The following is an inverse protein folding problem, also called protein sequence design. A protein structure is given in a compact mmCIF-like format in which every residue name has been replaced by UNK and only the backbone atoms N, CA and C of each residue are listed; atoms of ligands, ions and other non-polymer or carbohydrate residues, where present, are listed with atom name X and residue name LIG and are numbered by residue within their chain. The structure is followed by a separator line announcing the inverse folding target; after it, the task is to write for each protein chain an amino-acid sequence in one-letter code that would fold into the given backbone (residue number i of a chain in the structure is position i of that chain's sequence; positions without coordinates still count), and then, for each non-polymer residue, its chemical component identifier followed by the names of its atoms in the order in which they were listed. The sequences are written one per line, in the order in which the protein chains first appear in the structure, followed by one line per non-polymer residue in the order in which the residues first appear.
data_IF_015426653948
#
_entry.id   IF_015426653948
#
_cell.length_a   1.000
_cell.length_b   1.000
_cell.length_c   1.000
_cell.angle_alpha   90.00
_cell.angle_beta   90.00
_cell.angle_gamma   90.00
#
_symmetry.space_group_name_H-M   'P 1'
#
loop_
_entity.id
_entity.type
_entity.pdbx_description
1 polymer ?
#
# COMPACT_ATOMS: atom_id res chain seq x y z
N UNK A 1 -24.30 -16.44 -13.87
CA UNK A 1 -24.72 -14.89 -12.41
C UNK A 1 -23.14 -14.48 -12.83
N UNK A 2 -23.86 -12.80 -12.99
CA UNK A 2 -23.00 -12.01 -12.65
C UNK A 2 -22.01 -11.75 -11.07
N UNK A 3 -20.86 -11.59 -11.17
CA UNK A 3 -19.86 -11.93 -9.67
C UNK A 3 -20.21 -10.50 -8.84
N UNK A 4 -20.71 -10.85 -7.79
CA UNK A 4 -20.91 -9.27 -7.03
C UNK A 4 -19.23 -8.78 -6.88
N UNK A 5 -18.86 -7.76 -7.50
CA UNK A 5 -17.35 -7.26 -7.08
C UNK A 5 -17.24 -6.76 -5.52
N UNK A 6 -16.25 -7.25 -5.61
CA UNK A 6 -15.77 -6.30 -3.99
C UNK A 6 -15.41 -4.57 -4.18
N UNK A 7 -15.86 -4.10 -2.82
CA UNK A 7 -15.91 -2.78 -3.13
C UNK A 7 -14.56 -2.26 -1.94
N UNK A 8 -13.98 -1.51 -1.89
CA UNK A 8 -13.37 -0.78 -1.17
C UNK A 8 -13.93 0.45 -0.44
N UNK A 9 -13.17 0.79 0.87
CA UNK A 9 -14.41 1.68 1.84
C UNK A 9 -14.26 3.01 0.93
N UNK A 10 -13.47 3.67 0.15
CA UNK A 10 -13.32 4.62 -1.17
C UNK A 10 -14.57 4.43 -2.21
N UNK A 11 -14.94 3.38 -2.44
CA UNK A 11 -15.77 3.05 -3.63
C UNK A 11 -16.98 3.93 -4.12
N UNK A 12 -17.72 4.64 -3.03
CA UNK A 12 -19.22 5.57 -2.97
C UNK A 12 -18.18 6.86 -3.26
N UNK A 13 -16.61 7.73 -2.87
CA UNK A 13 -15.73 8.70 -3.47
C UNK A 13 -15.14 8.66 -4.46
N UNK A 14 -15.10 7.59 -5.14
CA UNK A 14 -14.87 6.94 -6.55
C UNK A 14 -16.39 7.54 -7.39
N UNK A 15 -16.97 6.96 -7.06
CA UNK A 15 -18.18 7.52 -7.96
C UNK A 15 -18.54 8.93 -8.23
N UNK A 16 -18.60 9.69 -6.62
CA UNK A 16 -18.79 11.09 -6.63
C UNK A 16 -17.90 11.55 -7.55
N UNK A 17 -16.06 11.23 -7.64
CA UNK A 17 -15.28 11.81 -8.15
C UNK A 17 -15.38 11.20 -9.94
N UNK A 18 -16.91 10.78 -10.65
CA UNK A 18 -16.44 10.62 -11.98
C UNK A 18 -15.81 9.67 -12.49
N UNK A 19 -15.38 8.44 -11.55
CA UNK A 19 -15.10 7.41 -11.69
C UNK A 19 -15.13 6.08 -12.74
N UNK A 20 -14.35 5.65 -13.88
CA UNK A 20 -14.97 4.91 -14.72
C UNK A 20 -14.71 3.78 -14.20
N UNK A 21 -15.79 2.88 -13.03
CA UNK A 21 -15.09 2.03 -12.68
C UNK A 21 -15.01 0.71 -13.00
N UNK A 22 -14.51 -0.40 -13.07
CA UNK A 22 -14.06 -1.57 -13.87
C UNK A 22 -13.59 -2.40 -12.49
N UNK A 23 -13.89 -4.37 -13.09
CA UNK A 23 -13.44 -5.09 -12.10
C UNK A 23 -11.92 -4.99 -12.87
N UNK A 24 -11.21 -5.29 -11.18
CA UNK A 24 -9.81 -5.32 -11.23
C UNK A 24 -9.40 -6.35 -10.24
N UNK A 25 -9.25 -7.98 -10.99
CA UNK A 25 -9.10 -8.77 -9.64
C UNK A 25 -10.42 -8.94 -8.82
N UNK A 26 -11.30 -9.12 -9.06
CA UNK A 26 -12.44 -9.18 -8.44
C UNK A 26 -12.95 -8.05 -7.43
N UNK A 27 -12.50 -6.93 -7.59
CA UNK A 27 -12.59 -5.33 -7.13
C UNK A 27 -13.45 -4.21 -8.11
N UNK A 28 -14.44 -3.88 -7.69
CA UNK A 28 -14.49 -2.47 -8.60
C UNK A 28 -14.09 -1.54 -8.25
N UNK A 29 -13.28 -0.94 -9.20
CA UNK A 29 -11.58 -0.29 -9.02
C UNK A 29 -11.46 0.68 -10.14
N UNK A 30 -11.66 2.15 -9.86
CA UNK A 30 -11.34 3.13 -10.74
C UNK A 30 -10.84 2.97 -12.13
N UNK A 31 -10.76 2.71 -13.50
CA UNK A 31 -9.81 2.58 -14.29
C UNK A 31 -9.38 3.98 -14.48
N UNK A 32 -10.24 5.51 -14.23
CA UNK A 32 -9.59 6.24 -14.54
C UNK A 32 -10.70 7.18 -14.18
N UNK A 33 -10.36 8.76 -13.91
CA UNK A 33 -11.23 9.80 -13.41
C UNK A 33 -11.60 10.65 -14.80
N UNK A 34 -11.32 10.26 -15.79
CA UNK A 34 -11.07 11.16 -16.98
C UNK A 34 -10.62 10.95 -18.41
N UNK A 35 -9.51 11.05 -17.99
CA UNK A 35 -8.37 10.78 -18.63
C UNK A 35 -7.03 10.03 -17.93
N UNK A 36 -6.61 8.65 -18.88
CA UNK A 36 -5.32 7.98 -17.87
C UNK A 36 -4.30 8.56 -18.63
N UNK A 37 -3.90 9.79 -19.14
CA UNK A 37 -2.84 10.15 -19.96
C UNK A 37 -2.59 11.49 -19.07
N UNK A 38 -4.39 12.09 -18.92
CA UNK A 38 -3.39 13.46 -17.69
C UNK A 38 -3.12 13.42 -16.36
N UNK A 39 -4.12 11.95 -16.13
CA UNK A 39 -3.45 11.54 -14.93
C UNK A 39 -2.37 11.08 -14.11
N UNK A 40 -1.44 10.58 -15.79
CA UNK A 40 -0.28 10.06 -15.80
C UNK A 40 0.65 11.22 -15.65
N UNK A 41 0.28 12.37 -16.47
CA UNK A 41 1.05 13.49 -16.18
C UNK A 41 0.97 14.39 -15.37
N UNK A 42 -0.25 14.49 -14.48
CA UNK A 42 -0.55 14.86 -13.11
C UNK A 42 0.22 14.61 -12.62
N UNK A 43 0.47 12.64 -11.84
CA UNK A 43 1.32 12.76 -11.30
C UNK A 43 3.01 12.93 -11.23
N UNK A 44 3.21 12.93 -13.09
CA UNK A 44 4.66 13.20 -13.24
C UNK A 44 5.12 14.47 -12.62
N UNK A 45 4.63 15.59 -12.56
CA UNK A 45 4.11 17.00 -12.82
C UNK A 45 3.95 17.53 -11.50
N UNK A 46 2.99 16.84 -10.91
CA UNK A 46 2.49 17.46 -9.21
C UNK A 46 2.09 17.03 -8.14
N UNK A 47 0.74 16.35 -8.11
CA UNK A 47 0.38 14.96 -7.24
C UNK A 47 -0.76 14.22 -7.16
N UNK A 48 -0.83 13.03 -7.46
CA UNK A 48 -2.22 12.18 -7.54
C UNK A 48 -1.87 11.20 -6.55
N UNK A 49 -3.39 10.83 -6.22
CA UNK A 49 -3.91 9.41 -6.04
C UNK A 49 -4.38 8.38 -5.92
N UNK A 50 -3.95 7.43 -5.71
CA UNK A 50 -4.40 5.77 -5.82
C UNK A 50 -5.10 5.45 -4.67
N UNK A 51 -6.27 4.81 -4.77
CA UNK A 51 -6.92 3.68 -3.70
C UNK A 51 -6.60 2.80 -3.95
N UNK A 52 -5.80 2.26 -3.17
CA UNK A 52 -4.81 0.54 -3.23
C UNK A 52 -5.32 -0.56 -2.13
N UNK A 53 -6.35 0.46 -1.45
CA UNK A 53 -6.65 -0.30 -0.46
C UNK A 53 -7.68 -1.90 -0.70
N UNK A 54 -7.52 -2.65 -2.34
CA UNK A 54 -7.29 -4.05 -3.11
C UNK A 54 -6.09 -4.48 -2.62
N UNK A 55 -4.89 -4.21 -2.15
CA UNK A 55 -4.06 -4.65 -1.40
C UNK A 55 -4.12 -5.50 -0.11
N UNK A 56 -3.45 -6.27 0.13
CA UNK A 56 -3.92 -7.09 1.16
C UNK A 56 -2.59 -6.40 2.42
N UNK A 57 -3.02 -5.82 3.25
CA UNK A 57 -2.36 -5.61 4.45
C UNK A 57 -2.24 -6.91 5.17
N UNK A 58 -0.97 -7.77 5.60
CA UNK A 58 -1.29 -8.48 6.79
C UNK A 58 -0.40 -7.62 7.90
N UNK A 59 0.07 -8.03 9.34
CA UNK A 59 0.79 -8.32 10.53
C UNK A 59 1.21 -9.61 10.67
N UNK A 60 2.10 -9.51 11.19
CA UNK A 60 3.02 -10.70 11.61
C UNK A 60 3.54 -10.24 12.63
N UNK A 61 3.74 -11.12 14.09
CA UNK A 61 4.16 -10.90 15.36
C UNK A 61 4.65 -11.88 16.06
N UNK A 62 5.49 -12.42 16.71
CA UNK A 62 5.63 -13.52 17.57
C UNK A 62 6.92 -14.14 17.34
N UNK A 63 7.54 -14.62 18.01
CA UNK A 63 9.11 -14.81 18.62
C UNK A 63 9.98 -15.45 17.16
N UNK A 64 9.30 -16.04 16.40
CA UNK A 64 9.84 -16.97 15.24
C UNK A 64 9.77 -16.02 13.64
N UNK A 65 8.69 -14.65 14.24
CA UNK A 65 8.39 -13.75 12.71
C UNK A 65 9.92 -13.60 11.68
N UNK A 66 10.92 -13.09 12.35
CA UNK A 66 11.63 -13.24 12.07
C UNK A 66 12.69 -14.09 10.92
N UNK A 67 12.60 -15.74 11.88
CA UNK A 67 13.17 -16.28 11.16
C UNK A 67 12.20 -17.13 9.94
N UNK A 68 10.65 -16.66 10.22
CA UNK A 68 9.97 -17.26 9.31
C UNK A 68 10.28 -16.48 8.09
N UNK A 69 9.63 -15.29 8.06
CA UNK A 69 10.59 -14.24 6.84
C UNK A 69 11.76 -14.59 5.99
N UNK A 70 13.32 -15.11 6.72
CA UNK A 70 13.72 -15.27 6.54
C UNK A 70 14.06 -16.69 5.36
N UNK A 71 12.58 -17.38 5.56
CA UNK A 71 12.55 -19.05 4.90
C UNK A 71 11.39 -18.48 3.85
N UNK A 72 10.85 -17.66 3.82
CA UNK A 72 9.31 -17.37 2.96
C UNK A 72 10.20 -16.32 1.77
N UNK A 73 10.98 -15.81 2.16
CA UNK A 73 11.61 -14.16 1.17
C UNK A 73 12.58 -14.47 0.24
N UNK A 74 12.56 -14.44 -0.62
CA UNK A 74 14.22 -14.07 -1.82
C UNK A 74 15.30 -13.45 -1.23
N UNK A 75 14.56 -12.21 -0.50
CA UNK A 75 15.42 -10.66 0.16
C UNK A 75 15.66 -11.23 1.39
N UNK A 76 16.85 -10.55 2.13
CA UNK A 76 17.13 -10.83 3.75
C UNK A 76 17.05 -10.03 4.48
N UNK A 77 15.85 -10.13 5.22
CA UNK A 77 15.01 -9.62 6.37
C UNK A 77 16.13 -8.83 7.76
N UNK A 78 17.20 -9.75 7.48
CA UNK A 78 18.60 -9.10 8.28
C UNK A 78 18.91 -7.22 8.08
N UNK A 79 18.41 -7.04 6.72
CA UNK A 79 18.77 -5.60 6.56
C UNK A 79 17.70 -4.47 7.11
N UNK A 80 16.37 -5.16 7.84
CA UNK A 80 15.62 -4.09 8.44
C UNK A 80 15.90 -3.85 9.23
N UNK A 81 17.12 -3.09 9.55
CA UNK A 81 18.07 -2.44 11.01
C UNK A 81 17.69 -1.28 12.01
N UNK A 82 16.91 -0.70 11.15
CA UNK A 82 16.13 0.42 11.90
C UNK A 82 14.06 -0.01 11.63
N UNK A 83 13.64 0.78 12.74
CA UNK A 83 12.44 0.52 12.97
C UNK A 83 11.86 1.56 12.06
N UNK A 84 10.59 0.66 10.96
CA UNK A 84 9.75 1.39 9.96
C UNK A 84 10.67 0.75 8.71
N UNK A 85 11.29 0.51 8.67
CA UNK A 85 12.43 0.13 7.62
C UNK A 85 11.87 -0.74 6.77
N UNK A 86 11.52 -0.47 5.43
CA UNK A 86 11.18 -1.62 4.70
C UNK A 86 12.20 -1.96 3.73
N UNK A 87 11.48 -2.94 2.89
CA UNK A 87 12.67 -4.05 2.00
C UNK A 87 11.12 -4.23 0.81
N UNK A 88 12.04 -4.66 -0.36
CA UNK A 88 10.77 -5.07 -1.82
C UNK A 88 11.45 -6.84 -1.55
N UNK A 89 10.69 -7.32 -1.80
CA UNK A 89 11.36 -9.40 -1.94
C UNK A 89 10.07 -10.20 -2.75
N UNK A 90 10.38 -10.45 -3.55
CA UNK A 90 9.85 -11.53 -3.70
C UNK A 90 9.58 -12.86 -2.58
N UNK A 91 8.51 -13.70 -3.27
CA UNK A 91 8.17 -14.68 -2.36
C UNK A 91 7.87 -15.80 -3.04
N UNK A 92 8.74 -17.13 -3.17
CA UNK A 92 9.07 -18.20 -4.33
C UNK A 92 8.60 -19.44 -3.78
N UNK A 93 8.16 -20.47 -5.16
CA UNK A 93 8.00 -21.70 -4.32
C UNK A 93 9.19 -22.45 -4.27
N UNK A 94 9.18 -23.81 -4.44
CA UNK A 94 10.16 -24.59 -4.03
C UNK A 94 11.14 -24.45 -5.02
N UNK A 95 10.81 -24.29 -6.28
CA UNK A 95 11.05 -24.47 -7.45
C UNK A 95 12.24 -23.37 -7.85
N UNK A 96 12.01 -22.00 -7.32
CA UNK A 96 12.48 -20.83 -7.38
C UNK A 96 11.43 -20.19 -8.35
N UNK A 97 10.37 -20.40 -8.61
CA UNK A 97 9.32 -19.66 -9.78
C UNK A 97 8.40 -19.11 -8.57
N UNK A 98 8.40 -17.30 -9.03
CA UNK A 98 7.77 -16.25 -7.91
C UNK A 98 6.24 -16.70 -7.72
N UNK A 99 5.91 -16.49 -6.30
CA UNK A 99 4.46 -16.59 -5.99
C UNK A 99 3.80 -15.09 -5.93
N UNK A 100 4.76 -14.50 -5.51
CA UNK A 100 4.07 -12.87 -5.68
C UNK A 100 5.58 -12.14 -4.90
N UNK A 101 5.38 -10.85 -5.73
CA UNK A 101 6.55 -9.75 -5.15
C UNK A 101 5.44 -8.82 -3.85
N UNK A 102 6.09 -8.47 -3.00
CA UNK A 102 5.80 -7.87 -1.78
C UNK A 102 6.78 -6.75 -1.02
N UNK A 103 6.37 -5.66 -0.20
CA UNK A 103 6.86 -4.93 1.14
C UNK A 103 6.72 -5.43 2.01
N UNK A 104 7.65 -5.66 2.93
CA UNK A 104 7.79 -6.40 4.55
C UNK A 104 8.83 -5.08 5.05
N UNK A 105 7.68 -4.27 6.28
CA UNK A 105 8.36 -3.01 7.10
C UNK A 105 8.40 -4.05 8.16
N UNK A 106 9.75 -3.66 9.28
CA UNK A 106 9.68 -4.09 10.28
C UNK A 106 9.49 -3.15 11.38
N UNK A 107 8.23 -3.26 12.02
CA UNK A 107 8.06 -2.49 13.21
C UNK A 107 8.35 -2.49 14.63
N UNK A 108 9.49 -2.89 14.72
CA UNK A 108 10.64 -3.28 15.75
C UNK A 108 9.92 -4.56 16.67
N UNK A 109 11.03 -4.96 17.71
CA UNK A 109 11.18 -6.11 18.27
C UNK A 109 10.54 -7.62 16.90
N UNK A 110 9.38 -8.21 17.46
CA UNK A 110 9.27 -9.14 16.63
C UNK A 110 8.00 -9.03 15.84
N UNK A 111 7.50 -8.10 15.54
CA UNK A 111 6.38 -7.28 14.66
C UNK A 111 6.53 -6.49 13.15
N UNK A 112 5.91 -7.10 12.33
CA UNK A 112 6.21 -6.71 11.07
C UNK A 112 4.56 -6.62 9.95
N UNK A 113 4.62 -5.61 9.43
CA UNK A 113 3.55 -5.64 8.19
C UNK A 113 4.44 -6.21 6.91
N UNK A 114 3.35 -6.91 6.45
CA UNK A 114 3.43 -7.44 5.24
C UNK A 114 2.37 -6.45 4.17
N UNK A 115 2.40 -5.98 3.05
CA UNK A 115 1.74 -5.95 1.57
C UNK A 115 1.98 -6.75 0.51
N UNK A 116 0.93 -7.28 -0.15
CA UNK A 116 0.86 -8.18 -1.05
C UNK A 116 -0.68 -7.62 -2.06
N UNK A 117 0.06 -8.40 -3.17
CA UNK A 117 -1.03 -7.44 -4.19
C UNK A 117 -2.39 -8.24 -4.25
N UNK A 118 -3.64 -7.61 -4.80
CA UNK A 118 -4.74 -7.86 -5.07
C UNK A 118 -5.09 -9.33 -5.67
N UNK A 119 -4.49 -9.08 -6.46
CA UNK A 119 -4.57 -10.92 -7.68
C UNK A 119 -4.18 -11.99 -7.32
N UNK A 120 -3.22 -11.85 -6.13
CA UNK A 120 -2.34 -13.41 -5.53
C UNK A 120 -3.51 -13.48 -4.29
N UNK A 121 -4.05 -12.44 -3.46
CA UNK A 121 -4.05 -12.56 -2.05
C UNK A 121 -4.48 -14.02 -1.26
N UNK A 122 -5.66 -14.55 -1.88
CA UNK A 122 -6.50 -15.80 -1.62
C UNK A 122 -5.29 -17.11 -1.29
N UNK A 123 -4.12 -16.55 -3.00
CA UNK A 123 -2.69 -17.67 -2.97
C UNK A 123 -2.00 -17.15 -2.03
N UNK A 124 -1.22 -16.08 -1.63
CA UNK A 124 -0.34 -15.85 -1.04
C UNK A 124 -0.76 -15.86 0.70
N UNK A 125 -1.92 -15.30 1.43
CA UNK A 125 -2.80 -15.69 2.30
C UNK A 125 -2.55 -17.16 3.08
N UNK A 126 -2.74 -18.02 1.72
CA UNK A 126 -2.96 -19.73 1.96
C UNK A 126 -1.46 -20.24 2.25
N UNK A 127 -0.52 -19.45 0.95
CA UNK A 127 0.81 -19.80 1.08
C UNK A 127 1.53 -19.71 2.43
N UNK A 128 1.14 -18.12 3.00
CA UNK A 128 2.03 -18.00 3.88
C UNK A 128 1.28 -18.27 5.29
N UNK A 129 0.08 -18.48 5.44
CA UNK A 129 -0.09 -19.48 6.51
C UNK A 129 0.25 -20.78 6.68
N UNK A 130 0.54 -21.70 5.18
CA UNK A 130 1.00 -23.37 5.35
C UNK A 130 2.27 -22.71 5.69
N UNK A 131 3.33 -21.85 5.14
CA UNK A 131 4.69 -21.71 5.48
C UNK A 131 4.97 -21.26 6.82
N UNK A 132 4.03 -20.96 7.72
CA UNK A 132 3.71 -20.47 9.01
C UNK A 132 3.74 -21.35 9.87
N UNK A 133 3.40 -22.70 9.27
CA UNK A 133 3.65 -23.85 10.05
C UNK A 133 4.54 -24.30 11.48
N UNK A 134 4.55 -24.31 12.48
CA UNK A 134 5.53 -24.80 13.07
C UNK A 134 6.78 -23.72 13.77
N UNK A 135 6.46 -22.18 13.39
CA UNK A 135 7.21 -20.87 13.82
C UNK A 135 6.22 -21.19 15.23
N UNK A 136 6.62 -20.24 16.06
CA UNK A 136 5.94 -19.63 17.64
C UNK A 136 5.91 -17.95 16.55
N UNK A 137 4.84 -17.93 15.48
CA UNK A 137 4.41 -16.69 14.72
C UNK A 137 3.19 -16.86 14.75
N UNK A 138 2.47 -15.94 14.30
CA UNK A 138 0.88 -15.15 14.05
C UNK A 138 0.79 -14.64 12.86
N UNK A 139 -0.09 -14.96 11.75
CA UNK A 139 0.08 -14.20 10.53
C UNK A 139 -1.51 -13.54 10.49
N UNK A 140 -1.67 -12.38 10.70
CA UNK A 140 -3.26 -11.63 10.77
C UNK A 140 -3.36 -10.75 9.42
N UNK A 141 -4.42 -11.16 8.72
CA UNK A 141 -4.75 -10.27 7.49
C UNK A 141 -5.48 -8.97 8.40
N UNK A 142 -5.40 -7.93 7.70
CA UNK A 142 -6.00 -6.23 8.54
C UNK A 142 -6.99 -6.14 7.02
N UNK A 143 -8.46 -6.79 6.95
CA UNK A 143 -9.07 -6.62 5.82
C UNK A 143 -9.71 -4.79 5.62
N UNK A 144 -10.24 -4.77 6.67
CA UNK A 144 -10.76 -3.59 7.40
C UNK A 144 -9.86 -2.08 7.04
N UNK A 145 -8.44 -2.44 7.04
CA UNK A 145 -7.48 -1.19 6.92
C UNK A 145 -7.79 -0.74 5.31
N UNK A 146 -7.70 0.55 4.99
CA UNK A 146 -7.78 1.23 3.84
C UNK A 146 -6.30 1.61 3.41
N UNK A 147 -5.63 1.41 2.00
CA UNK A 147 -4.70 2.09 1.53
C UNK A 147 -4.52 3.11 0.48
N UNK A 148 -4.15 3.96 0.41
CA UNK A 148 -4.11 5.32 -0.77
C UNK A 148 -2.46 5.79 -0.65
N UNK A 149 -2.06 5.79 -1.61
CA UNK A 149 -1.11 6.07 -2.03
C UNK A 149 -0.90 7.65 -3.36
N UNK A 150 -0.04 8.36 -2.26
CA UNK A 150 -0.17 9.54 -2.67
C UNK A 150 0.90 10.00 -3.30
N UNK A 151 1.23 10.21 -4.38
CA UNK A 151 2.76 10.02 -5.61
C UNK A 151 2.69 11.48 -6.52
N UNK A 152 3.49 11.93 -6.12
CA UNK A 152 4.60 13.15 -7.73
C UNK A 152 5.14 14.33 -6.51
N UNK A 153 6.19 15.00 -7.98
CA UNK A 153 7.23 15.71 -7.04
C UNK A 153 6.60 16.64 -5.58
N UNK A 154 4.84 17.52 -5.92
CA UNK A 154 3.85 17.97 -4.44
C UNK A 154 3.31 17.14 -3.77
N UNK A 155 3.29 15.59 -3.62
CA UNK A 155 2.57 14.38 -2.40
C UNK A 155 3.14 14.71 -1.32
N UNK A 156 4.44 15.06 -1.07
CA UNK A 156 4.47 14.88 0.56
C UNK A 156 4.28 16.18 1.01
N UNK A 157 4.40 17.19 0.63
CA UNK A 157 4.02 18.56 0.78
C UNK A 157 2.67 18.36 0.97
N UNK A 158 1.80 18.05 0.18
CA UNK A 158 0.41 17.56 0.27
C UNK A 158 0.20 16.98 1.98
N UNK A 159 0.51 15.91 1.79
CA UNK A 159 0.32 14.84 3.03
C UNK A 159 0.88 15.44 4.44
N UNK A 160 2.33 15.80 4.36
CA UNK A 160 2.48 16.56 5.49
C UNK A 160 1.50 17.72 6.34
N UNK A 161 1.15 18.35 5.24
CA UNK A 161 0.42 19.53 5.67
C UNK A 161 -1.27 19.08 5.94
N UNK A 162 -1.62 18.06 6.11
CA UNK A 162 -2.93 17.44 6.63
C UNK A 162 -2.55 16.65 7.82
N UNK A 163 -0.94 16.32 8.54
CA UNK A 163 -1.14 15.74 9.55
C UNK A 163 -1.04 17.10 10.76
N UNK A 164 -1.23 16.52 11.89
CA UNK A 164 -1.47 16.61 13.34
C UNK A 164 0.30 17.69 13.69
N UNK A 165 0.30 18.71 14.32
CA UNK A 165 1.68 19.23 14.64
C UNK A 165 2.62 18.58 15.70
N UNK A 166 1.67 17.40 15.99
CA UNK A 166 2.18 16.13 17.36
C UNK A 166 3.34 15.06 16.19
N UNK A 167 2.08 14.50 15.08
CA UNK A 167 2.48 13.81 13.85
C UNK A 167 3.58 14.21 12.72
N UNK A 168 3.42 15.44 11.96
CA UNK A 168 4.08 15.85 11.54
C UNK A 168 5.64 15.77 11.68
N UNK A 169 6.69 16.00 12.55
CA UNK A 169 7.99 15.60 12.80
C UNK A 169 8.29 14.20 12.38
N UNK A 170 7.63 13.46 12.44
CA UNK A 170 7.44 11.85 12.41
C UNK A 170 7.58 11.50 10.87
N UNK A 171 6.72 11.82 10.08
CA UNK A 171 6.41 11.53 9.08
C UNK A 171 7.00 13.02 7.67
N UNK A 172 7.65 13.52 8.03
CA UNK A 172 8.72 14.41 7.62
C UNK A 172 10.06 13.99 8.07
N UNK A 173 10.20 13.23 8.94
CA UNK A 173 11.63 12.96 9.01
C UNK A 173 11.84 11.33 7.78
N UNK A 174 10.73 11.18 7.29
CA UNK A 174 11.10 9.58 7.21
C UNK A 174 11.63 9.77 6.00
N UNK A 175 12.53 9.14 5.47
CA UNK A 175 13.52 8.56 4.21
C UNK A 175 12.83 7.75 3.28
N UNK A 176 13.31 7.33 2.45
CA UNK A 176 12.56 6.11 1.39
C UNK A 176 12.60 5.01 1.99
N UNK A 177 11.53 4.00 1.64
CA UNK A 177 11.82 2.69 2.56
C UNK A 177 11.59 2.85 3.48
N UNK A 178 11.38 3.75 4.16
CA UNK A 178 10.87 3.92 5.93
C UNK A 178 9.50 4.10 5.87
N UNK A 179 8.55 3.72 7.13
CA UNK A 179 7.61 4.19 7.64
C UNK A 179 7.09 4.90 9.22
N UNK A 180 5.96 5.11 9.17
CA UNK A 180 5.83 5.62 11.25
C UNK A 180 4.48 5.23 11.23
N UNK A 181 4.22 4.97 12.42
CA UNK A 181 2.85 5.26 12.76
C UNK A 181 2.96 6.42 13.73
N UNK A 182 1.72 7.41 12.97
CA UNK A 182 1.69 8.31 13.93
C UNK A 182 -0.50 8.16 13.80
N UNK A 183 -0.73 9.26 14.94
CA UNK A 183 -1.59 9.21 15.25
C UNK A 183 -3.25 8.79 14.22
N UNK A 184 -2.63 9.76 12.79
CA UNK A 184 -3.62 9.28 11.92
C UNK A 184 -3.50 8.17 10.85
N UNK A 185 -2.35 7.36 11.12
CA UNK A 185 -2.33 5.89 10.64
C UNK A 185 -0.91 5.65 10.40
N UNK A 186 -1.02 4.92 9.48
CA UNK A 186 0.90 4.29 9.19
C UNK A 186 1.12 5.26 7.85
N UNK A 187 2.25 5.49 8.13
CA UNK A 187 2.92 6.45 6.61
C UNK A 187 4.52 6.12 5.95
N UNK A 188 3.77 4.94 4.86
CA UNK A 188 5.53 4.89 4.06
C UNK A 188 6.00 5.47 3.11
N UNK A 189 7.14 5.74 3.13
CA UNK A 189 7.58 6.36 1.92
C UNK A 189 7.93 5.60 0.75
N UNK A 190 6.97 5.17 0.41
CA UNK A 190 7.32 4.01 -0.24
C UNK A 190 6.14 4.46 -1.68
N UNK A 191 6.32 3.36 -2.71
CA UNK A 191 5.38 4.13 -3.86
C UNK A 191 5.43 3.05 -5.19
N UNK A 192 4.73 3.21 -6.46
CA UNK A 192 4.57 2.21 -7.47
C UNK A 192 4.75 3.42 -8.81
N UNK A 193 5.20 4.51 -8.65
CA UNK A 193 5.43 5.39 -9.68
C UNK A 193 6.49 5.83 -10.22
N UNK A 194 7.48 5.70 -9.69
CA UNK A 194 9.12 6.41 -9.67
C UNK A 194 8.87 7.89 -9.08
N UNK A 195 7.85 8.03 -8.51
CA UNK A 195 7.79 9.21 -7.87
C UNK A 195 7.98 9.34 -6.07
N UNK A 196 8.28 10.75 -5.40
CA UNK A 196 8.33 10.44 -4.40
C UNK A 196 6.73 10.54 -4.24
N UNK A 197 6.62 10.35 -2.19
CA UNK A 197 5.26 10.38 -2.23
C UNK A 197 5.28 9.49 -1.13
N UNK A 198 4.36 8.93 -0.63
CA UNK A 198 3.64 8.31 0.65
C UNK A 198 2.71 7.15 -0.20
N UNK A 199 2.72 5.88 0.59
CA UNK A 199 1.29 4.79 0.95
C UNK A 199 1.20 5.00 2.47
N UNK A 200 0.10 5.34 2.53
CA UNK A 200 -0.62 5.51 4.11
C UNK A 200 -1.74 4.15 4.41
N UNK A 201 -1.63 3.63 5.21
CA UNK A 201 -2.47 2.87 5.85
C UNK A 201 -3.58 3.35 7.22
N UNK A 202 -4.84 3.54 6.66
CA UNK A 202 -5.63 4.35 7.41
C UNK A 202 -6.43 3.79 8.20
N UNK A 203 -7.16 3.76 9.16
CA UNK A 203 -8.53 2.97 9.16
C UNK A 203 -9.60 3.33 8.46
N UNK A 204 -10.85 2.62 8.20
CA UNK A 204 -11.80 2.52 7.25
C UNK A 204 -12.38 4.27 7.66
N UNK A 205 -12.79 4.76 8.79
CA UNK A 205 -13.22 5.55 9.52
C UNK A 205 -12.89 6.82 8.63
N UNK A 206 -11.46 7.29 8.78
CA UNK A 206 -10.36 7.94 8.15
C UNK A 206 -10.11 8.43 6.87
N UNK A 207 -10.23 7.10 6.51
CA UNK A 207 -10.29 7.07 4.76
C UNK A 207 -10.82 8.00 3.69
N UNK A 208 -12.22 7.95 3.59
CA UNK A 208 -12.76 9.35 2.84
C UNK A 208 -12.42 10.45 3.55
N UNK A 209 -12.73 10.98 4.74
CA UNK A 209 -11.85 12.09 4.86
C UNK A 209 -10.45 12.63 4.62
N UNK A 210 -9.94 11.46 4.77
CA UNK A 210 -8.46 12.08 4.24
C UNK A 210 -8.38 12.22 2.32
N UNK A 211 -9.27 11.48 1.78
CA UNK A 211 -9.19 11.42 0.57
C UNK A 211 -9.86 12.96 0.13
N UNK A 212 -11.08 13.29 0.37
CA UNK A 212 -11.71 14.51 0.42
C UNK A 212 -10.86 15.55 0.24
N UNK A 213 -10.00 15.24 2.09
CA UNK A 213 -8.94 16.65 2.09
C UNK A 213 -7.94 16.89 0.88
N UNK A 214 -7.04 15.52 0.52
CA UNK A 214 -6.53 15.68 -0.24
C UNK A 214 -7.07 16.11 -2.07
N UNK A 215 -8.12 15.56 -2.40
CA UNK A 215 -8.61 16.42 -3.44
C UNK A 215 -9.04 17.84 -2.76
N UNK A 216 -9.21 18.26 -2.30
CA UNK A 216 -9.28 20.17 -1.66
C UNK A 216 -7.92 20.85 -1.56
N UNK A 217 -6.71 19.94 -1.35
CA UNK A 217 -5.61 20.09 -1.11
C UNK A 217 -4.52 19.90 -2.58
N UNK A 218 -5.78 19.84 -3.86
CA UNK A 218 -5.29 19.97 -5.19
C UNK A 218 -4.85 18.52 -6.12
N UNK A 219 -4.82 17.51 -4.79
CA UNK A 219 -3.76 16.06 -5.30
C UNK A 219 -5.44 15.16 -6.07
N UNK A 220 -4.68 15.29 -7.43
CA UNK A 220 -6.18 14.61 -8.16
C UNK A 220 -6.37 13.18 -8.04
N UNK A 221 -7.58 12.38 -7.83
CA UNK A 221 -7.71 11.28 -8.13
C UNK A 221 -7.30 10.64 -9.27
N UNK A 222 -6.63 9.45 -9.36
CA UNK A 222 -5.70 8.71 -10.17
C UNK A 222 -6.36 7.32 -10.45
N UNK A 223 -6.38 6.83 -11.45
CA UNK A 223 -6.87 4.83 -11.59
C UNK A 223 -6.15 4.39 -12.62
N UNK A 224 -6.60 2.80 -12.55
CA UNK A 224 -5.44 1.79 -12.60
C UNK A 224 -4.82 2.15 -14.24
N UNK A 225 -5.28 2.52 -15.11
CA UNK A 225 -4.88 3.19 -16.31
C UNK A 225 -3.55 3.78 -16.35
N UNK A 226 -3.82 4.62 -15.09
CA UNK A 226 -2.01 5.85 -14.91
C UNK A 226 -1.04 5.03 -14.32
N UNK A 227 -1.80 4.32 -13.19
CA UNK A 227 -0.92 3.41 -12.30
C UNK A 227 0.17 2.45 -13.18
N UNK A 228 -0.55 2.19 -14.22
CA UNK A 228 0.41 0.56 -14.92
C UNK A 228 0.84 1.33 -16.13
N UNK A 229 1.12 2.49 -16.18
CA UNK A 229 2.32 3.70 -17.16
C UNK A 229 3.17 3.99 -16.83
N UNK A 230 2.52 4.52 -15.24
CA UNK A 230 3.81 5.64 -14.87
C UNK A 230 4.49 4.11 -14.10
N UNK A 231 4.17 2.82 -13.32
CA UNK A 231 4.90 2.23 -13.45
C UNK A 231 6.11 1.23 -14.13
N UNK A 232 5.47 1.50 -15.45
CA UNK A 232 6.24 0.88 -16.62
C UNK A 232 7.71 1.76 -16.88
N UNK A 233 7.46 3.10 -16.99
CA UNK A 233 8.43 4.22 -17.05
C UNK A 233 9.37 3.85 -16.00
N UNK A 234 9.30 4.09 -15.12
CA UNK A 234 10.13 3.99 -13.57
C UNK A 234 11.39 3.07 -13.62
#
# INVERSE_FOLDING_TARGET
MTQTLKKTVLNEAHKRAGARLVDFSGWEMPLHYGSQVEEHHTIRQKAGMFDVSHMVVSDLHGADAKRYLQQLLANDVDRLQTVGKALYSCMLNPQGGVIDDLIVYWLGENNYRIVTNAGTRDGDLAWMQQQLAGFEAVLEEQPNLAMVAVQGPEARTAVLNWLSKESYPAVEALERFVAATVKEGFFARTGYTGEDGFELVLAPEDAEPFWQAMIDAGVAPCGLGARDTLRLEA
#
